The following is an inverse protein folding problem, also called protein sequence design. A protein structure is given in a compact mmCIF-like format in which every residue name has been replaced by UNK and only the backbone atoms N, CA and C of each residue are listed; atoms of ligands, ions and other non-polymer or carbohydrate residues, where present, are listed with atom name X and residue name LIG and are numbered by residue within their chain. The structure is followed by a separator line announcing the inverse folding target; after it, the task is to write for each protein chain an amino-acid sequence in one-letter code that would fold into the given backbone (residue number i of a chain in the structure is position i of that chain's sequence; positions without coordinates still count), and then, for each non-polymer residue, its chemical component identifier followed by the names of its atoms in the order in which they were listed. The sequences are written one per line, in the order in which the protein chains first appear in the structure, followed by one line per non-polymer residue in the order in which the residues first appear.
data_IF_356067427055
#
_entry.id   IF_356067427055
#
_cell.length_a   1.000
_cell.length_b   1.000
_cell.length_c   1.000
_cell.angle_alpha   90.00
_cell.angle_beta   90.00
_cell.angle_gamma   90.00
#
_symmetry.space_group_name_H-M   'P 1'
#
loop_
_entity.id
_entity.type
_entity.pdbx_description
1 polymer ?
#
# COMPACT_ATOMS: atom_id res chain seq x y z
N UNK A 1 -29.87 77.76 1.78
CA UNK A 1 -30.71 77.48 2.14
C UNK A 1 -30.25 75.61 1.72
N UNK A 2 -30.38 74.79 2.91
CA UNK A 2 -31.05 73.89 2.84
C UNK A 2 -31.05 72.68 1.78
N UNK A 3 -29.83 71.71 2.38
CA UNK A 3 -30.17 70.29 2.72
C UNK A 3 -30.92 69.65 1.79
N UNK A 4 -30.47 68.11 1.46
CA UNK A 4 -30.26 67.18 1.79
C UNK A 4 -29.42 66.17 0.00
N UNK A 5 -28.64 65.62 0.82
CA UNK A 5 -28.06 64.28 -0.04
C UNK A 5 -26.31 64.62 -0.12
N UNK A 6 -25.88 65.10 0.64
CA UNK A 6 -24.68 64.93 1.72
C UNK A 6 -25.44 63.41 2.82
N UNK A 7 -24.19 62.74 3.20
CA UNK A 7 -24.53 61.46 4.28
C UNK A 7 -25.55 60.53 3.83
N UNK A 8 -24.78 59.73 3.10
CA UNK A 8 -25.48 58.70 2.83
C UNK A 8 -23.70 57.51 2.44
N UNK A 9 -23.04 58.14 2.10
CA UNK A 9 -21.63 57.47 1.41
C UNK A 9 -20.74 57.74 2.34
N UNK A 10 -20.44 58.30 3.55
CA UNK A 10 -19.27 58.18 4.47
C UNK A 10 -19.87 57.82 5.61
N UNK A 11 -20.07 56.52 5.90
CA UNK A 11 -19.89 55.87 7.04
C UNK A 11 -19.41 54.50 7.37
N UNK A 12 -18.54 53.92 6.09
CA UNK A 12 -18.30 52.55 6.68
C UNK A 12 -16.72 52.41 6.11
N UNK A 13 -15.81 53.99 6.39
CA UNK A 13 -14.34 53.44 6.19
C UNK A 13 -14.08 53.12 7.94
N UNK A 14 -13.47 51.88 8.07
CA UNK A 14 -13.12 51.25 9.33
C UNK A 14 -14.05 50.72 10.27
N UNK A 15 -14.00 49.13 9.67
CA UNK A 15 -13.85 48.21 10.33
C UNK A 15 -13.82 46.92 9.07
N UNK A 16 -12.62 46.09 9.80
CA UNK A 16 -12.40 45.00 9.13
C UNK A 16 -11.31 44.73 7.72
N UNK A 17 -9.99 45.16 7.78
CA UNK A 17 -8.78 45.16 7.64
C UNK A 17 -8.12 44.05 8.37
N UNK A 18 -8.89 42.96 7.90
CA UNK A 18 -7.98 41.42 8.90
C UNK A 18 -7.91 40.43 7.36
N UNK A 19 -7.82 40.78 6.53
CA UNK A 19 -7.37 39.86 5.36
C UNK A 19 -5.85 39.49 5.99
N UNK A 20 -5.67 38.89 6.96
CA UNK A 20 -4.64 38.04 6.84
C UNK A 20 -4.41 37.12 6.03
N UNK A 21 -3.99 36.68 5.43
CA UNK A 21 -3.09 35.87 4.46
C UNK A 21 -2.46 35.10 5.12
N UNK A 22 -3.04 34.07 5.91
CA UNK A 22 -2.45 32.85 6.74
C UNK A 22 -1.57 32.37 6.01
N UNK A 23 -0.42 32.74 4.94
CA UNK A 23 0.81 32.40 4.70
C UNK A 23 1.62 32.15 5.13
N UNK A 24 1.68 32.14 6.80
CA UNK A 24 3.00 32.26 7.49
C UNK A 24 2.51 30.53 8.75
N UNK A 25 2.60 29.46 8.05
CA UNK A 25 2.75 28.70 8.40
C UNK A 25 3.90 27.31 7.48
N UNK A 26 5.51 27.94 7.73
CA UNK A 26 6.45 27.08 6.86
C UNK A 26 6.62 25.78 8.18
N UNK A 27 6.42 25.93 8.98
CA UNK A 27 6.96 24.30 10.20
C UNK A 27 5.50 24.32 10.77
N UNK A 28 4.37 23.76 10.19
CA UNK A 28 3.17 22.59 10.20
C UNK A 28 3.88 21.03 9.23
N UNK A 29 4.60 21.11 9.75
CA UNK A 29 5.54 19.42 9.06
C UNK A 29 4.10 18.77 8.49
N UNK A 30 4.15 18.53 7.60
CA UNK A 30 3.26 17.11 6.60
C UNK A 30 4.14 16.35 6.97
N UNK A 31 3.94 16.27 8.07
CA UNK A 31 4.14 14.56 9.05
C UNK A 31 3.03 13.91 8.27
N UNK A 32 2.81 13.38 7.56
CA UNK A 32 2.22 12.73 6.39
C UNK A 32 1.65 11.68 7.81
N UNK A 33 0.22 11.59 8.09
CA UNK A 33 -0.87 10.94 8.79
C UNK A 33 -1.01 9.80 7.99
N UNK A 34 0.51 9.24 7.85
CA UNK A 34 0.37 7.67 7.36
C UNK A 34 -0.63 7.06 8.37
N UNK A 35 -1.96 7.01 7.92
CA UNK A 35 -2.69 5.90 8.98
C UNK A 35 -1.90 4.49 9.13
N UNK A 36 -1.33 4.09 10.27
CA UNK A 36 -0.72 3.07 10.15
C UNK A 36 -1.64 1.83 10.51
N UNK A 37 -2.16 1.47 9.33
CA UNK A 37 -3.34 0.04 9.42
C UNK A 37 -2.57 -0.90 9.89
N UNK A 38 -3.17 -1.18 10.85
CA UNK A 38 -2.91 -2.98 11.31
C UNK A 38 -2.91 -4.03 10.52
N UNK A 39 -2.27 -5.27 10.39
CA UNK A 39 -2.42 -6.06 9.32
C UNK A 39 -3.52 -6.56 9.50
N UNK A 40 -4.40 -7.03 10.74
CA UNK A 40 -5.76 -7.45 10.53
C UNK A 40 -6.83 -6.17 9.51
N UNK A 41 -6.20 -4.57 10.14
CA UNK A 41 -7.15 -3.77 9.67
C UNK A 41 -7.05 -4.02 8.52
N UNK A 42 -6.22 -4.48 7.23
CA UNK A 42 -5.63 -4.61 5.74
C UNK A 42 -6.54 -5.69 5.65
N UNK A 43 -6.45 -6.95 6.03
CA UNK A 43 -7.12 -8.09 5.87
C UNK A 43 -8.81 -8.25 5.79
N UNK A 44 -9.60 -7.48 7.03
CA UNK A 44 -11.27 -7.22 7.13
C UNK A 44 -11.55 -6.15 5.87
N UNK A 45 -10.23 -5.27 5.66
CA UNK A 45 -10.55 -3.94 4.31
C UNK A 45 -10.83 -4.89 2.36
N UNK A 46 -9.77 -5.95 2.34
CA UNK A 46 -9.65 -6.75 1.04
C UNK A 46 -11.12 -7.57 1.08
N UNK A 47 -11.09 -8.45 2.50
CA UNK A 47 -12.63 -9.09 2.91
C UNK A 47 -13.89 -8.42 2.52
N UNK A 48 -13.78 -7.30 2.86
CA UNK A 48 -14.68 -6.18 2.66
C UNK A 48 -15.15 -5.87 1.37
N UNK A 49 -13.80 -5.30 0.62
CA UNK A 49 -13.84 -4.88 -1.21
C UNK A 49 -14.33 -6.39 -1.86
N UNK A 50 -13.18 -8.11 -1.10
CA UNK A 50 -14.05 -8.92 -2.44
C UNK A 50 -15.12 -9.15 -1.76
N UNK A 51 -16.26 -9.13 -0.87
CA UNK A 51 -17.49 -9.30 -0.49
C UNK A 51 -18.31 -8.31 -1.72
N UNK A 52 -18.05 -6.80 -1.70
CA UNK A 52 -18.35 -5.89 -2.69
C UNK A 52 -18.02 -6.46 -4.29
N UNK A 53 -16.44 -7.05 -4.38
CA UNK A 53 -16.35 -7.25 -6.02
C UNK A 53 -17.46 -8.71 -6.36
N UNK A 54 -17.26 -9.49 -5.64
CA UNK A 54 -18.56 -10.61 -5.87
C UNK A 54 -20.11 -10.53 -5.49
N UNK A 55 -19.96 -9.04 -4.97
CA UNK A 55 -21.34 -9.06 -5.20
C UNK A 55 -22.50 -10.33 -3.98
N UNK A 56 -21.68 -10.05 -2.94
CA UNK A 56 -22.63 -11.35 -2.02
C UNK A 56 -23.48 -10.23 -1.67
N UNK A 57 -24.59 -11.91 -1.25
CA UNK A 57 -25.79 -11.49 0.11
C UNK A 57 -25.07 -11.21 1.12
N UNK A 58 -25.66 -10.91 2.49
CA UNK A 58 -25.34 -10.66 3.91
C UNK A 58 -25.01 -12.31 4.46
N UNK A 59 -25.72 -12.75 4.28
CA UNK A 59 -25.89 -14.53 4.81
C UNK A 59 -24.58 -14.87 4.38
N UNK A 60 -24.07 -14.81 2.81
CA UNK A 60 -22.87 -15.68 2.51
C UNK A 60 -21.70 -14.51 2.69
N UNK A 61 -21.62 -13.40 3.00
CA UNK A 61 -20.52 -12.43 3.30
C UNK A 61 -20.19 -12.84 4.91
N UNK A 62 -21.49 -12.80 5.84
CA UNK A 62 -21.07 -12.78 7.47
C UNK A 62 -20.21 -14.32 7.06
N UNK A 63 -20.11 -15.54 6.28
CA UNK A 63 -19.69 -16.92 6.05
C UNK A 63 -18.44 -16.73 5.64
N UNK A 64 -18.55 -16.06 4.37
CA UNK A 64 -17.19 -15.81 3.54
C UNK A 64 -15.64 -15.20 4.31
N UNK A 65 -16.42 -14.04 4.89
CA UNK A 65 -15.47 -13.01 5.52
C UNK A 65 -14.25 -13.57 6.33
N UNK A 66 -14.33 -14.89 7.56
CA UNK A 66 -13.41 -15.16 8.08
C UNK A 66 -12.79 -16.38 7.48
N UNK A 67 -13.48 -16.97 6.49
CA UNK A 67 -12.28 -17.93 5.55
C UNK A 67 -11.50 -17.33 4.98
N UNK A 68 -12.08 -16.26 3.95
CA UNK A 68 -11.12 -15.22 3.17
C UNK A 68 -9.93 -14.50 4.04
N UNK A 69 -10.28 -13.73 4.92
CA UNK A 69 -9.45 -13.32 5.87
C UNK A 69 -8.39 -14.10 6.65
N UNK A 70 -8.40 -15.54 6.83
CA UNK A 70 -7.34 -16.88 7.37
C UNK A 70 -6.82 -17.28 6.00
N UNK A 71 -7.47 -17.23 4.92
CA UNK A 71 -7.08 -17.30 3.74
C UNK A 71 -5.76 -16.55 3.19
N UNK A 72 -6.14 -15.30 3.28
CA UNK A 72 -5.14 -13.83 3.28
C UNK A 72 -4.06 -14.02 4.24
N UNK A 73 -4.55 -14.47 5.43
CA UNK A 73 -3.28 -14.70 6.49
C UNK A 73 -2.43 -15.53 5.95
N UNK A 74 -2.33 -17.05 5.88
CA UNK A 74 -1.80 -18.26 5.29
C UNK A 74 -1.03 -17.29 3.91
N UNK A 75 -1.65 -17.18 3.02
CA UNK A 75 -0.74 -16.89 2.09
C UNK A 75 0.59 -15.61 2.22
N UNK A 76 -0.09 -14.83 3.48
CA UNK A 76 0.96 -13.41 3.96
C UNK A 76 2.02 -14.38 4.30
N UNK A 77 1.39 -15.45 5.43
CA UNK A 77 2.97 -16.29 5.81
C UNK A 77 3.45 -17.14 5.42
N UNK A 78 2.78 -17.80 4.41
CA UNK A 78 4.21 -18.38 3.58
C UNK A 78 5.02 -17.12 2.70
N UNK A 79 4.17 -15.86 2.23
CA UNK A 79 5.37 -15.71 1.12
C UNK A 79 6.87 -14.66 2.34
N UNK A 80 6.47 -14.35 3.81
CA UNK A 80 7.39 -13.28 4.45
C UNK A 80 8.05 -15.30 5.04
N UNK A 81 8.26 -16.56 5.26
CA UNK A 81 9.45 -17.23 5.19
C UNK A 81 10.36 -16.95 4.46
N UNK A 82 10.03 -16.42 3.23
CA UNK A 82 11.78 -16.93 2.07
C UNK A 82 11.99 -14.90 2.20
N UNK A 83 11.21 -14.23 3.01
CA UNK A 83 11.36 -12.82 3.18
C UNK A 83 12.85 -12.95 4.45
N UNK A 84 12.58 -13.61 5.64
CA UNK A 84 13.14 -13.87 6.53
C UNK A 84 14.97 -14.03 6.27
N UNK A 85 15.16 -14.83 4.96
CA UNK A 85 16.21 -16.14 4.40
C UNK A 85 17.09 -14.66 3.62
N UNK A 86 16.30 -13.93 3.20
CA UNK A 86 17.53 -12.89 2.60
C UNK A 86 18.11 -12.39 3.52
N UNK A 87 19.80 -12.32 2.89
CA UNK A 87 20.45 -11.53 4.32
C UNK A 87 20.11 -10.08 3.72
N UNK A 88 20.15 -9.46 4.60
CA UNK A 88 19.35 -8.28 5.30
C UNK A 88 20.08 -7.27 4.42
N UNK A 89 19.48 -6.45 3.29
CA UNK A 89 19.95 -5.73 2.09
C UNK A 89 18.74 -4.20 2.76
N UNK A 90 19.38 -4.41 4.04
CA UNK A 90 19.06 -3.57 5.63
C UNK A 90 20.21 -2.76 6.62
N UNK A 91 21.25 -2.42 5.68
CA UNK A 91 22.11 -1.44 6.11
C UNK A 91 22.16 -0.24 5.05
N UNK A 92 20.60 0.14 4.61
CA UNK A 92 21.00 1.00 4.20
C UNK A 92 20.23 2.13 5.09
N UNK A 93 20.88 3.10 6.25
CA UNK A 93 20.12 3.44 7.04
C UNK A 93 21.08 3.28 8.51
N UNK A 94 22.25 3.50 8.32
CA UNK A 94 23.64 3.75 9.58
C UNK A 94 24.01 4.32 8.87
N UNK A 95 24.04 5.74 9.15
CA UNK A 95 25.35 6.94 8.34
C UNK A 95 26.83 6.19 8.46
N UNK A 96 27.29 6.13 7.53
CA UNK A 96 28.74 5.73 6.96
C UNK A 96 29.34 4.18 6.56
N UNK A 97 27.85 3.18 6.40
CA UNK A 97 28.33 2.10 5.86
C UNK A 97 27.65 2.25 4.35
N UNK A 98 28.81 2.50 3.88
CA UNK A 98 28.26 1.84 1.71
C UNK A 98 27.69 0.33 1.83
N UNK A 99 27.05 0.78 1.18
CA UNK A 99 26.03 -0.71 1.14
C UNK A 99 26.88 -1.82 -0.34
N UNK A 100 27.23 -2.50 0.89
CA UNK A 100 28.27 -3.52 0.17
C UNK A 100 27.79 -4.26 -1.09
N UNK A 101 28.30 -3.24 -2.19
CA UNK A 101 27.92 -3.22 -3.63
C UNK A 101 28.11 -4.85 -3.71
N UNK A 102 26.74 -5.38 -4.45
CA UNK A 102 27.01 -6.78 -5.21
C UNK A 102 27.93 -7.88 -4.80
N UNK A 103 27.75 -8.44 -3.46
CA UNK A 103 28.43 -9.65 -3.54
C UNK A 103 27.19 -10.57 -4.21
N UNK A 104 27.91 -11.15 -5.19
CA UNK A 104 27.54 -12.14 -5.97
C UNK A 104 27.68 -13.73 -5.69
N UNK A 105 26.19 -14.00 -5.49
CA UNK A 105 25.74 -15.30 -4.80
C UNK A 105 26.71 -16.39 -5.33
N UNK A 106 26.74 -17.21 -4.48
CA UNK A 106 27.81 -18.43 -4.90
C UNK A 106 26.21 -19.07 -5.79
N UNK A 107 26.83 -20.44 -6.45
CA UNK A 107 26.10 -21.33 -6.88
C UNK A 107 25.43 -21.62 -5.84
N UNK A 108 26.02 -22.27 -4.61
CA UNK A 108 25.28 -22.91 -3.95
C UNK A 108 24.04 -22.33 -3.09
N UNK A 109 23.83 -21.10 -2.64
CA UNK A 109 23.39 -20.30 -2.26
C UNK A 109 22.42 -19.35 -3.64
N UNK A 110 22.15 -19.64 -4.40
CA UNK A 110 21.46 -19.29 -5.87
C UNK A 110 20.63 -20.56 -5.95
N UNK A 111 21.38 -21.80 -5.82
CA UNK A 111 20.17 -23.12 -6.05
C UNK A 111 19.32 -23.04 -4.97
N UNK A 112 20.18 -23.07 -3.26
CA UNK A 112 19.09 -22.71 -2.42
C UNK A 112 18.23 -21.64 -2.14
N UNK A 113 18.09 -20.84 -2.98
CA UNK A 113 17.02 -19.87 -3.40
C UNK A 113 16.09 -20.09 -4.11
N UNK A 114 16.58 -20.89 -5.06
CA UNK A 114 15.70 -21.40 -6.24
C UNK A 114 14.77 -22.53 -6.03
N UNK A 115 15.34 -23.81 -4.92
CA UNK A 115 14.47 -24.78 -4.44
C UNK A 115 13.57 -24.01 -3.03
N UNK A 116 14.17 -23.12 -2.44
CA UNK A 116 13.29 -21.96 -1.38
C UNK A 116 12.21 -21.72 -2.44
N UNK A 117 12.11 -21.20 -3.35
CA UNK A 117 11.07 -20.99 -4.34
C UNK A 117 10.16 -21.76 -4.77
N UNK A 118 10.51 -23.03 -5.04
CA UNK A 118 10.25 -24.11 -4.88
C UNK A 118 8.99 -24.56 -4.53
N UNK A 119 9.23 -24.52 -3.21
CA UNK A 119 9.04 -24.90 -2.03
C UNK A 119 8.25 -23.87 -1.29
N UNK A 120 8.22 -23.14 -1.34
CA UNK A 120 6.98 -21.65 -1.13
C UNK A 120 5.91 -21.79 -2.40
N UNK A 121 6.01 -22.15 -3.46
CA UNK A 121 5.09 -22.14 -4.76
C UNK A 121 4.34 -23.09 -4.66
N UNK A 122 4.67 -24.29 -3.99
CA UNK A 122 4.31 -25.74 -3.35
C UNK A 122 2.90 -24.79 -2.45
N UNK A 123 3.65 -24.62 -1.16
CA UNK A 123 2.72 -24.09 -0.49
C UNK A 123 1.64 -23.28 -0.39
N UNK A 124 1.74 -22.41 -1.67
CA UNK A 124 0.43 -21.37 -1.86
C UNK A 124 -0.14 -22.03 -2.67
N UNK A 125 0.51 -23.34 -3.74
CA UNK A 125 -0.53 -24.22 -4.11
C UNK A 125 -1.40 -25.20 -3.67
N UNK A 126 -1.06 -25.57 -2.30
CA UNK A 126 -1.86 -26.66 -1.37
C UNK A 126 -2.46 -25.56 -0.73
N UNK A 127 -2.58 -24.30 -0.35
CA UNK A 127 -3.27 -23.59 0.68
C UNK A 127 -4.37 -23.06 -0.33
N UNK A 128 -3.76 -22.71 -1.92
CA UNK A 128 -4.83 -22.14 -2.48
C UNK A 128 -6.10 -23.66 -2.70
N UNK A 129 -5.29 -24.63 -3.21
CA UNK A 129 -6.55 -25.95 -3.47
C UNK A 129 -7.55 -26.43 -1.97
N UNK A 130 -6.62 -26.06 -1.29
CA UNK A 130 -7.90 -26.48 0.40
C UNK A 130 -8.73 -24.96 0.32
N UNK A 131 -8.36 -23.89 0.08
CA UNK A 131 -9.72 -22.84 0.16
C UNK A 131 -10.52 -22.90 -1.12
N UNK A 132 -10.00 -23.38 -2.06
CA UNK A 132 -11.02 -23.54 -3.68
C UNK A 132 -11.91 -24.68 -2.63
N UNK A 133 -11.79 -25.61 -1.93
CA UNK A 133 -13.18 -26.72 -1.50
C UNK A 133 -14.08 -26.19 -0.76
N UNK A 134 -13.19 -25.15 0.66
CA UNK A 134 -14.14 -23.84 1.37
C UNK A 134 -14.97 -23.57 0.82
N UNK A 135 -14.22 -22.18 -0.55
CA UNK A 135 -15.47 -21.28 -1.10
C UNK A 135 -16.26 -21.97 -1.74
N UNK A 136 -16.04 -23.14 -2.51
CA UNK A 136 -16.87 -24.21 -3.03
C UNK A 136 -18.36 -23.94 -2.55
N UNK A 137 -18.30 -24.31 -0.95
CA UNK A 137 -19.06 -24.77 -0.15
C UNK A 137 -20.38 -23.07 -0.14
N UNK A 138 -19.67 -22.06 -0.57
CA UNK A 138 -20.89 -20.80 -0.26
C UNK A 138 -20.75 -19.94 -1.87
N UNK A 139 -19.31 -20.12 -2.90
CA UNK A 139 -19.47 -19.87 -3.79
C UNK A 139 -19.47 -20.24 -5.33
N UNK A 140 -19.95 -19.73 -6.20
CA UNK A 140 -20.14 -19.89 -7.65
C UNK A 140 -18.46 -20.44 -7.93
N UNK A 141 -17.98 -21.52 -8.71
CA UNK A 141 -16.66 -21.46 -9.47
C UNK A 141 -16.50 -19.76 -9.91
N UNK A 142 -17.86 -19.27 -10.64
CA UNK A 142 -17.28 -18.18 -11.19
C UNK A 142 -16.55 -16.57 -10.23
N UNK A 143 -17.19 -16.76 -9.22
CA UNK A 143 -16.88 -16.24 -8.04
C UNK A 143 -15.80 -16.61 -7.60
N UNK A 144 -15.05 -17.72 -7.60
CA UNK A 144 -14.04 -18.22 -7.36
C UNK A 144 -12.99 -17.87 -8.33
N UNK A 145 -13.34 -17.99 -9.48
CA UNK A 145 -12.38 -17.44 -10.72
C UNK A 145 -12.29 -16.25 -10.73
N UNK A 146 -13.00 -14.97 -10.12
CA UNK A 146 -13.06 -13.90 -9.76
C UNK A 146 -12.03 -13.57 -8.85
N UNK A 147 -11.72 -14.01 -7.68
CA UNK A 147 -11.41 -14.02 -6.69
C UNK A 147 -9.91 -13.88 -7.14
N UNK A 148 -9.11 -15.37 -7.87
CA UNK A 148 -8.10 -14.91 -8.29
C UNK A 148 -7.91 -14.21 -9.38
N UNK A 149 -8.60 -13.81 -10.47
CA UNK A 149 -8.59 -12.47 -11.57
C UNK A 149 -8.17 -11.00 -10.17
N UNK A 150 -9.01 -11.21 -9.48
CA UNK A 150 -8.80 -9.63 -8.60
C UNK A 150 -7.51 -9.76 -8.06
N UNK A 151 -7.00 -11.16 -7.23
CA UNK A 151 -5.46 -11.19 -7.02
C UNK A 151 -4.41 -10.92 -7.44
N UNK A 152 -4.57 -11.36 -8.33
CA UNK A 152 -3.27 -10.85 -9.67
C UNK A 152 -3.61 -10.07 -10.57
N UNK A 153 -4.38 -8.96 -10.50
CA UNK A 153 -4.81 -7.51 -10.57
C UNK A 153 -4.09 -6.80 -9.85
N UNK A 154 -4.59 -6.61 -8.31
CA UNK A 154 -3.94 -6.59 -7.19
C UNK A 154 -2.24 -6.67 -7.50
N UNK A 155 -1.54 -7.68 -7.50
CA UNK A 155 -0.61 -7.87 -7.55
C UNK A 155 0.07 -7.40 -8.53
N UNK A 156 -0.28 -7.08 -9.97
CA UNK A 156 0.16 -6.04 -10.62
C UNK A 156 0.40 -5.01 -10.79
N UNK A 157 -0.98 -4.20 -10.13
CA UNK A 157 -0.38 -3.14 -9.82
C UNK A 157 0.11 -2.56 -8.57
N UNK A 158 0.17 -3.44 -7.67
CA UNK A 158 1.47 -3.35 -6.52
C UNK A 158 2.91 -3.27 -7.14
N UNK A 159 2.97 -4.53 -8.01
CA UNK A 159 4.04 -4.11 -8.96
C UNK A 159 4.81 -3.31 -9.73
N UNK A 160 3.65 -2.62 -10.40
CA UNK A 160 4.05 -1.53 -11.57
C UNK A 160 4.11 -0.16 -10.31
N UNK A 161 3.37 -0.01 -8.90
CA UNK A 161 3.62 0.87 -8.17
C UNK A 161 4.95 0.90 -7.59
N UNK A 162 5.04 -0.40 -7.06
CA UNK A 162 6.54 -0.77 -6.07
C UNK A 162 8.00 0.03 -7.52
N UNK A 163 7.80 -0.65 -9.14
CA UNK A 163 8.60 0.18 -10.15
C UNK A 163 8.49 1.39 -10.47
N UNK A 164 7.38 2.21 -10.54
CA UNK A 164 7.41 3.58 -10.53
C UNK A 164 8.16 4.39 -9.61
N UNK A 165 7.77 3.87 -8.02
CA UNK A 165 8.66 3.90 -6.96
C UNK A 165 10.29 4.40 -6.93
N UNK A 166 10.54 3.05 -6.98
CA UNK A 166 12.07 2.89 -7.26
C UNK A 166 12.55 3.65 -8.06
N UNK A 167 12.10 3.59 -10.03
CA UNK A 167 12.34 4.94 -10.96
C UNK A 167 12.73 6.08 -10.21
N UNK A 168 11.42 6.93 -9.75
CA UNK A 168 11.36 7.95 -8.92
C UNK A 168 12.65 8.36 -7.98
N UNK A 169 12.54 6.98 -7.11
CA UNK A 169 14.23 7.43 -5.88
C UNK A 169 15.31 7.57 -6.52
N UNK A 170 15.35 6.84 -8.15
CA UNK A 170 16.47 6.56 -8.85
C UNK A 170 16.74 7.82 -9.57
N UNK A 171 15.70 8.88 -10.02
CA UNK A 171 15.55 10.26 -10.75
C UNK A 171 16.27 11.02 -9.82
N UNK A 172 15.73 11.22 -8.48
CA UNK A 172 15.90 12.16 -7.21
C UNK A 172 17.18 11.85 -7.22
N UNK A 173 17.69 10.80 -6.97
CA UNK A 173 19.22 10.63 -6.48
C UNK A 173 20.35 10.99 -7.59
N UNK A 174 19.92 10.95 -8.98
CA UNK A 174 20.61 11.35 -9.63
C UNK A 174 20.83 13.32 -10.06
N UNK A 175 19.32 13.65 -9.66
CA UNK A 175 19.30 15.09 -9.95
C UNK A 175 20.14 15.83 -8.71
N UNK A 176 20.24 15.01 -7.34
CA UNK A 176 20.80 15.28 -6.19
C UNK A 176 22.19 15.56 -6.61
N UNK A 177 22.52 14.42 -7.36
CA UNK A 177 24.02 14.37 -7.69
C UNK A 177 24.81 15.59 -8.79
N UNK A 178 23.89 15.99 -9.72
CA UNK A 178 24.33 16.62 -10.70
C UNK A 178 23.83 18.38 -9.66
N UNK A 179 23.00 18.88 -8.93
CA UNK A 179 23.43 20.10 -8.03
C UNK A 179 24.08 20.01 -7.30
N UNK A 180 25.02 19.03 -7.05
CA UNK A 180 26.34 19.18 -5.80
C UNK A 180 27.86 19.13 -6.71
N UNK A 181 28.16 19.15 -8.30
CA UNK A 181 28.97 19.21 -9.27
C UNK A 181 28.68 20.26 -9.77
#
# INVERSE_FOLDING_TARGET
MKTRFIYVFLTFLIVGSQFTLSAQNPNQGNVDKRRHFTPEQLMQKQANQMIRTLMLDDATATKFAPVYENYLKELRDCRMINHKSKPVIQEIGKEGIKPKSNAILTDAEVEQQIEARFAQSRKILDIRERYYKEFRKMLSPKQIMKIYQTEKSNANKFKKEFDRRRMQMVKQGKDKKRERR
#
